data_IF_580627779633
#
_entry.id   IF_580627779633
#
_cell.length_a   1.000
_cell.length_b   1.000
_cell.length_c   1.000
_cell.angle_alpha   90.00
_cell.angle_beta   90.00
_cell.angle_gamma   90.00
#
_symmetry.space_group_name_H-M   'P 1'
#
loop_
_entity.id
_entity.type
_entity.pdbx_description
1 polymer ?
#
# COMPACT_ATOMS: atom_id res chain seq x y z
N UNK A 1 -25.38 11.43 11.81
CA UNK A 1 -24.60 10.96 11.77
C UNK A 1 -23.05 10.77 11.04
N UNK A 2 -22.66 11.15 11.47
CA UNK A 2 -21.15 10.88 10.84
C UNK A 2 -20.84 9.36 10.34
N UNK A 3 -20.64 9.32 9.21
CA UNK A 3 -20.64 8.09 8.70
C UNK A 3 -19.23 7.49 8.81
N UNK A 4 -18.47 6.71 9.22
CA UNK A 4 -17.52 6.30 10.02
C UNK A 4 -16.55 5.22 8.74
N UNK A 5 -15.56 5.78 8.48
CA UNK A 5 -14.58 5.40 7.15
C UNK A 5 -13.64 4.33 8.21
N UNK A 6 -13.62 3.38 6.94
CA UNK A 6 -12.39 2.39 7.21
C UNK A 6 -11.49 1.93 5.80
N UNK A 7 -10.31 1.52 5.88
CA UNK A 7 -9.54 2.00 4.92
C UNK A 7 -8.70 0.25 4.96
N UNK A 8 -8.98 0.11 3.67
CA UNK A 8 -8.42 -1.42 3.38
C UNK A 8 -6.75 -1.22 2.41
N UNK A 9 -5.43 -1.60 2.96
CA UNK A 9 -4.72 -0.78 2.12
C UNK A 9 -3.69 -2.31 1.60
N UNK A 10 -3.61 -2.89 0.77
CA UNK A 10 -2.85 -3.49 -0.41
C UNK A 10 -1.54 -3.20 -0.35
N UNK A 11 -0.53 -3.85 0.15
CA UNK A 11 0.93 -3.56 0.14
C UNK A 11 2.04 -4.42 -0.38
N UNK A 12 3.27 -4.20 -0.87
CA UNK A 12 4.65 -5.23 -0.79
C UNK A 12 4.92 -5.20 0.89
N UNK A 13 5.63 -6.31 1.28
CA UNK A 13 6.45 -6.47 2.73
C UNK A 13 7.36 -5.20 3.00
N UNK A 14 8.08 -4.58 1.87
CA UNK A 14 8.99 -3.86 2.10
C UNK A 14 8.66 -2.72 0.75
N UNK A 15 8.45 -1.21 1.16
CA UNK A 15 8.81 -0.85 2.83
C UNK A 15 7.26 -0.85 3.41
N UNK A 16 7.20 -1.33 4.47
CA UNK A 16 6.12 -1.23 5.67
C UNK A 16 5.26 -0.20 5.70
N UNK A 17 4.02 -0.22 5.88
CA UNK A 17 3.29 0.83 6.03
C UNK A 17 3.34 1.72 7.06
N UNK A 18 3.82 3.26 7.07
CA UNK A 18 3.68 4.01 8.15
C UNK A 18 2.49 4.91 7.87
N UNK A 19 1.61 5.39 8.79
CA UNK A 19 1.48 4.68 9.61
C UNK A 19 1.03 3.09 9.69
N UNK A 20 1.61 2.73 10.53
CA UNK A 20 0.58 1.09 10.58
C UNK A 20 -0.75 0.57 10.90
N UNK A 21 -1.58 -0.72 10.01
CA UNK A 21 -2.97 -0.59 10.08
C UNK A 21 -2.94 -1.08 11.76
N UNK A 22 -4.28 -0.59 11.78
CA UNK A 22 -4.97 -1.39 12.82
C UNK A 22 -5.17 -3.11 13.27
N UNK A 23 -4.87 -4.01 12.29
CA UNK A 23 -4.92 -4.71 11.79
C UNK A 23 -4.26 -5.31 10.30
N UNK A 24 -3.54 -6.22 11.30
CA UNK A 24 -2.60 -6.83 9.63
C UNK A 24 -2.76 -7.98 9.38
N UNK A 25 -2.71 -8.59 7.92
CA UNK A 25 -2.25 -10.03 7.24
C UNK A 25 -1.33 -10.18 6.67
N UNK A 26 -0.73 -11.25 6.93
CA UNK A 26 1.10 -11.28 6.20
C UNK A 26 0.63 -12.58 5.06
N UNK A 27 0.11 -12.35 3.67
CA UNK A 27 -0.36 -13.22 2.80
C UNK A 27 1.04 -14.18 2.14
N UNK A 28 1.92 -14.17 2.80
CA UNK A 28 3.21 -14.57 2.13
C UNK A 28 3.05 -16.42 2.39
N UNK A 29 2.43 -16.86 3.22
CA UNK A 29 2.15 -18.00 4.14
C UNK A 29 0.71 -18.76 2.54
N UNK A 30 0.30 -18.01 2.00
CA UNK A 30 -0.80 -18.77 0.72
C UNK A 30 -0.07 -19.30 0.11
N UNK A 31 0.10 -19.96 -1.07
CA UNK A 31 0.03 -20.38 -1.77
C UNK A 31 0.43 -19.18 -3.40
N UNK A 32 1.45 -19.35 -3.84
CA UNK A 32 1.79 -18.48 -4.75
C UNK A 32 0.97 -18.48 -6.60
N UNK A 33 0.43 -17.91 -7.02
CA UNK A 33 -0.22 -18.01 -8.14
C UNK A 33 1.10 -18.55 -8.96
N UNK A 34 0.28 -19.70 -9.76
CA UNK A 34 0.88 -20.00 -11.13
C UNK A 34 1.45 -19.25 -12.01
N UNK A 35 2.83 -19.24 -12.38
CA UNK A 35 3.06 -18.22 -13.30
C UNK A 35 2.69 -17.60 -13.97
N UNK A 36 2.25 -18.05 -14.96
CA UNK A 36 1.26 -17.69 -16.19
C UNK A 36 -0.11 -16.93 -15.81
N UNK A 37 -0.47 -17.13 -14.71
CA UNK A 37 -1.47 -16.38 -14.21
C UNK A 37 -1.14 -14.94 -13.39
N UNK A 38 0.27 -14.83 -12.99
CA UNK A 38 0.88 -13.91 -12.28
C UNK A 38 1.22 -13.03 -13.26
N UNK A 39 2.05 -13.32 -14.39
CA UNK A 39 2.40 -12.94 -15.63
C UNK A 39 1.44 -12.33 -16.27
N UNK A 40 0.32 -12.41 -16.47
CA UNK A 40 -0.93 -11.93 -17.19
C UNK A 40 -1.78 -10.88 -16.24
N UNK A 41 -2.10 -11.34 -15.04
CA UNK A 41 -3.44 -10.69 -14.16
C UNK A 41 -2.42 -10.15 -12.75
N UNK A 42 -3.40 -9.44 -12.21
CA UNK A 42 -2.89 -8.76 -11.14
C UNK A 42 -4.13 -9.09 -9.77
N UNK A 43 -4.02 -8.68 -8.79
CA UNK A 43 -5.20 -9.14 -7.33
C UNK A 43 -6.74 -8.43 -7.89
N UNK A 44 -6.60 -7.49 -9.05
CA UNK A 44 -7.99 -7.21 -9.28
C UNK A 44 -8.69 -7.63 -10.34
N UNK A 45 -7.91 -8.83 -10.59
CA UNK A 45 -8.82 -9.37 -11.95
C UNK A 45 -9.00 -10.66 -11.32
N UNK A 46 -10.64 -10.93 -12.27
CA UNK A 46 -11.09 -11.69 -11.59
C UNK A 46 -10.82 -13.36 -11.71
N UNK A 47 -9.97 -13.21 -12.85
CA UNK A 47 -9.74 -14.70 -13.32
C UNK A 47 -8.41 -14.82 -11.98
N UNK A 48 -7.56 -14.08 -11.40
CA UNK A 48 -6.68 -14.30 -10.36
C UNK A 48 -7.48 -14.64 -9.28
N UNK A 49 -8.61 -13.96 -8.88
CA UNK A 49 -9.40 -14.13 -7.37
C UNK A 49 -9.81 -15.70 -7.43
N UNK A 50 -10.86 -16.04 -8.72
CA UNK A 50 -11.14 -16.81 -8.55
C UNK A 50 -10.20 -18.38 -7.95
N UNK A 51 -8.93 -18.17 -8.96
CA UNK A 51 -8.01 -19.10 -8.46
C UNK A 51 -7.62 -19.06 -6.88
N UNK A 52 -6.97 -17.76 -6.35
CA UNK A 52 -7.07 -17.50 -4.99
C UNK A 52 -8.33 -18.22 -4.19
N UNK A 53 -9.25 -18.13 -4.40
CA UNK A 53 -10.88 -18.83 -3.78
C UNK A 53 -10.96 -20.02 -3.57
N UNK A 54 -10.10 -20.72 -5.10
CA UNK A 54 -10.20 -22.31 -4.71
C UNK A 54 -9.06 -22.63 -3.66
N UNK A 55 -8.31 -21.90 -3.36
CA UNK A 55 -7.48 -22.37 -1.67
C UNK A 55 -7.99 -21.94 -0.66
N UNK A 56 -8.34 -23.20 -0.25
CA UNK A 56 -8.70 -23.21 1.30
C UNK A 56 -8.18 -22.65 2.35
N UNK A 57 -7.12 -22.23 2.06
CA UNK A 57 -6.30 -21.44 3.35
C UNK A 57 -6.31 -20.37 2.55
N UNK A 58 -6.81 -19.30 1.74
CA UNK A 58 -7.17 -18.43 1.37
C UNK A 58 -8.47 -17.70 1.94
N UNK A 59 -9.32 -18.67 1.69
CA UNK A 59 -10.76 -18.50 1.86
C UNK A 59 -10.92 -18.22 3.17
N UNK A 60 -10.11 -19.47 4.24
CA UNK A 60 -10.10 -19.39 5.32
C UNK A 60 -9.85 -18.11 5.73
N UNK A 61 -8.41 -17.49 5.57
CA UNK A 61 -7.92 -16.18 6.06
C UNK A 61 -9.28 -15.48 5.64
N UNK A 62 -9.80 -15.04 4.21
CA UNK A 62 -10.62 -13.74 4.34
C UNK A 62 -11.49 -14.01 5.99
N UNK A 63 -12.15 -15.19 5.33
CA UNK A 63 -13.30 -15.11 6.68
C UNK A 63 -13.22 -14.82 7.93
N UNK A 64 -11.76 -15.25 8.17
CA UNK A 64 -10.80 -14.90 9.42
C UNK A 64 -10.94 -13.34 9.65
N UNK A 65 -10.59 -12.94 8.63
CA UNK A 65 -10.40 -11.63 8.73
C UNK A 65 -11.38 -10.41 8.36
N UNK A 66 -12.84 -11.27 7.82
CA UNK A 66 -13.63 -10.18 7.58
C UNK A 66 -14.33 -10.16 9.18
N UNK A 67 -14.96 -11.56 9.99
CA UNK A 67 -14.80 -11.49 11.02
C UNK A 67 -14.38 -10.60 12.20
N UNK A 68 -12.70 -10.43 12.28
CA UNK A 68 -12.23 -9.51 12.87
C UNK A 68 -12.53 -8.27 12.83
N UNK A 69 -12.48 -7.75 11.42
CA UNK A 69 -13.00 -6.19 11.06
C UNK A 69 -14.35 -6.08 11.48
N UNK A 70 -15.07 -6.90 11.86
CA UNK A 70 -16.99 -6.66 11.73
C UNK A 70 -16.83 -6.69 13.67
N UNK A 71 -15.52 -7.22 13.94
CA UNK A 71 -15.65 -7.04 15.64
C UNK A 71 -14.93 -5.76 16.06
N UNK A 72 -14.09 -5.05 14.89
CA UNK A 72 -13.35 -4.31 15.19
C UNK A 72 -14.03 -2.88 14.97
N UNK A 73 -15.34 -2.99 13.99
CA UNK A 73 -16.23 -2.24 13.63
C UNK A 73 -17.29 -1.84 14.76
N UNK A 74 -17.59 -3.17 15.49
CA UNK A 74 -18.57 -3.45 16.34
C UNK A 74 -17.96 -2.60 17.46
N UNK A 75 -16.81 -3.11 18.15
CA UNK A 75 -16.20 -2.13 18.93
C UNK A 75 -15.82 -0.69 18.91
N UNK A 76 -15.95 -0.64 17.83
CA UNK A 76 -15.58 1.28 17.54
C UNK A 76 -16.94 1.62 17.57
N UNK A 77 -18.30 1.54 16.79
CA UNK A 77 -19.36 1.38 17.03
C UNK A 77 -20.21 1.92 18.48
N UNK A 78 -19.70 0.99 19.46
CA UNK A 78 -20.40 0.93 20.98
C UNK A 78 -18.97 1.88 21.58
N UNK A 79 -18.02 2.08 21.42
CA UNK A 79 -17.24 3.36 22.06
C UNK A 79 -17.57 4.21 21.54
N UNK A 80 -18.34 5.89 21.82
CA UNK A 80 -18.89 6.83 21.81
C UNK A 80 -17.16 7.46 21.68
N UNK A 81 -16.82 8.17 20.83
CA UNK A 81 -15.63 9.18 21.11
C UNK A 81 -15.05 9.76 22.06
N UNK A 82 -14.47 9.17 23.42
CA UNK A 82 -14.18 9.45 24.51
C UNK A 82 -12.18 9.26 24.44
N UNK A 83 -11.77 10.26 23.70
CA UNK A 83 -10.46 10.80 24.18
C UNK A 83 -9.61 9.63 24.05
N UNK A 84 -8.56 9.34 23.51
CA UNK A 84 -7.06 8.42 23.24
C UNK A 84 -6.36 9.74 23.46
N UNK A 85 -5.79 9.95 24.20
CA UNK A 85 -4.75 11.09 24.97
C UNK A 85 -3.47 10.41 24.17
N UNK A 86 -2.26 10.87 23.52
CA UNK A 86 -0.96 10.46 23.42
C UNK A 86 -0.26 10.16 24.51
N UNK A 87 0.19 8.82 25.07
CA UNK A 87 0.83 8.93 26.13
C UNK A 87 2.36 9.20 25.15
N UNK A 88 2.95 10.01 26.07
CA UNK A 88 4.15 10.42 26.02
C UNK A 88 5.41 9.38 26.79
N UNK A 89 6.24 9.71 26.86
CA UNK A 89 7.50 9.04 27.57
C UNK A 89 7.84 7.48 27.25
N UNK A 90 8.90 7.59 26.95
CA UNK A 90 10.20 8.05 27.05
C UNK A 90 11.34 7.10 26.77
N UNK A 91 13.10 6.82 26.27
CA UNK A 91 13.63 8.07 27.07
C UNK A 91 14.84 7.77 26.08
N UNK A 92 16.08 8.72 25.52
CA UNK A 92 17.44 8.64 25.29
C UNK A 92 18.57 7.65 26.04
N UNK A 93 19.51 7.40 25.49
CA UNK A 93 20.74 8.02 25.85
C UNK A 93 21.63 7.82 24.81
N UNK A 94 22.10 8.87 24.18
CA UNK A 94 23.44 9.66 24.24
C UNK A 94 24.77 9.01 23.97
N UNK A 95 25.55 9.91 22.90
CA UNK A 95 26.65 10.24 22.90
C UNK A 95 27.66 9.38 21.81
N UNK A 96 28.81 9.96 20.77
CA UNK A 96 29.44 9.92 19.86
C UNK A 96 29.65 10.51 18.90
N UNK A 97 30.46 11.77 18.88
CA UNK A 97 31.00 12.70 18.28
C UNK A 97 31.77 11.91 17.59
N UNK A 98 32.44 12.53 15.66
CA UNK A 98 33.80 12.48 15.61
C UNK A 98 33.66 13.14 13.87
N UNK A 99 34.19 14.08 13.65
CA UNK A 99 34.46 14.78 12.54
C UNK A 99 34.93 14.03 11.31
N UNK A 100 34.03 13.87 10.39
CA UNK A 100 34.99 14.16 8.66
C UNK A 100 34.36 15.09 7.97
N UNK A 101 35.44 16.55 7.76
CA UNK A 101 35.83 17.63 6.69
C UNK A 101 35.79 16.63 5.47
N UNK A 102 34.92 17.09 4.43
CA UNK A 102 35.82 17.33 3.09
C UNK A 102 34.58 18.32 2.25
N UNK A 103 35.45 19.21 1.67
CA UNK A 103 35.42 20.68 0.68
C UNK A 103 34.69 19.91 -0.97
N UNK A 104 34.20 20.95 -1.45
CA UNK A 104 34.04 21.91 -2.50
C UNK A 104 32.94 21.50 -3.56
N UNK A 105 32.63 22.86 -4.21
CA UNK A 105 32.24 23.01 -5.63
C UNK A 105 31.30 22.61 -5.99
N UNK A 106 30.50 23.95 -5.67
CA UNK A 106 29.54 24.82 -6.68
C UNK A 106 28.52 24.57 -8.11
N UNK A 107 28.18 25.77 -7.85
CA UNK A 107 26.47 26.08 -9.31
C UNK A 107 25.59 24.98 -9.28
N UNK A 108 24.32 25.82 -9.03
CA UNK A 108 23.54 26.32 -10.27
C UNK A 108 22.39 26.86 -9.62
N UNK A 109 22.08 28.04 -10.56
CA UNK A 109 21.65 29.30 -10.34
C UNK A 109 19.89 28.96 -10.21
N UNK A 110 19.23 30.00 -9.88
CA UNK A 110 17.69 29.67 -9.65
C UNK A 110 17.15 30.35 -11.20
N UNK A 111 16.17 29.40 -11.02
CA UNK A 111 14.67 30.04 -12.53
C UNK A 111 13.94 29.02 -12.27
N UNK A 112 12.66 30.11 -12.24
CA UNK A 112 11.48 29.23 -12.74
C UNK A 112 9.93 29.05 -11.76
N UNK A 113 9.35 30.07 -10.96
CA UNK A 113 8.21 30.26 -11.02
C UNK A 113 7.17 29.06 -11.40
N UNK A 114 6.60 27.53 -10.43
CA UNK A 114 5.45 27.21 -11.49
C UNK A 114 4.41 27.20 -10.07
N UNK A 115 3.80 28.78 -9.57
CA UNK A 115 2.52 28.44 -8.58
C UNK A 115 1.69 27.02 -9.50
N UNK A 116 2.39 25.86 -8.95
CA UNK A 116 0.76 25.02 -9.07
C UNK A 116 0.29 24.99 -7.90
N UNK A 117 -0.78 26.23 -7.26
CA UNK A 117 -2.12 25.92 -6.34
C UNK A 117 -2.76 24.67 -6.77
N UNK A 118 -2.02 23.36 -6.14
CA UNK A 118 -2.91 22.38 -6.58
C UNK A 118 -3.05 22.06 -4.71
N UNK A 119 -4.54 22.59 -5.00
CA UNK A 119 -5.65 22.04 -3.97
C UNK A 119 -5.82 21.41 -3.14
N UNK A 120 -4.78 21.43 -1.77
CA UNK A 120 -5.15 20.47 -0.93
C UNK A 120 -6.61 20.68 -0.33
N UNK A 121 -7.70 20.08 -1.53
CA UNK A 121 -8.41 19.32 -0.55
C UNK A 121 -8.22 19.01 0.04
N UNK A 122 -7.95 19.03 1.80
CA UNK A 122 -7.49 18.23 3.31
C UNK A 122 -8.51 17.49 2.56
N UNK A 123 -7.82 15.87 2.76
CA UNK A 123 -8.93 14.61 2.64
C UNK A 123 -9.23 14.57 4.15
N UNK A 124 -9.93 15.24 5.30
CA UNK A 124 -10.08 15.61 6.82
C UNK A 124 -10.56 13.81 7.31
N UNK A 125 -10.63 12.72 6.19
CA UNK A 125 -11.25 11.44 6.64
C UNK A 125 -9.61 10.78 6.72
N UNK A 126 -9.56 11.02 8.11
CA UNK A 126 -8.47 9.93 8.53
C UNK A 126 -9.32 8.85 8.86
N UNK A 127 -9.07 7.52 8.85
CA UNK A 127 -9.71 6.20 8.68
C UNK A 127 -10.17 5.77 10.01
N UNK A 128 -10.96 5.38 11.02
CA UNK A 128 -11.28 4.92 12.04
C UNK A 128 -10.86 3.72 11.84
N UNK A 129 -10.82 2.62 11.65
CA UNK A 129 -10.17 1.29 10.96
C UNK A 129 -9.47 1.63 9.67
N UNK A 130 -8.32 1.00 9.78
CA UNK A 130 -7.25 0.42 9.26
C UNK A 130 -7.10 -0.76 8.77
N UNK A 131 -6.85 -1.48 7.74
CA UNK A 131 -6.27 -2.85 7.50
C UNK A 131 -5.29 -3.20 6.57
N UNK A 132 -4.17 -3.61 7.26
CA UNK A 132 -2.68 -3.81 6.36
C UNK A 132 -2.87 -4.85 5.59
N UNK A 133 -2.80 -5.11 4.29
CA UNK A 133 -2.46 -6.89 3.77
C UNK A 133 -1.41 -6.64 2.91
N UNK A 134 -0.77 -7.29 3.27
CA UNK A 134 0.86 -7.20 2.45
C UNK A 134 1.03 -8.78 2.05
N UNK A 135 1.65 -8.77 1.17
CA UNK A 135 2.28 -9.78 0.35
C UNK A 135 4.06 -9.53 -0.13
N UNK A 136 4.73 -10.52 -0.87
CA UNK A 136 6.40 -10.66 -0.91
C UNK A 136 6.09 -9.25 -1.98
N UNK A 137 5.36 -9.10 -3.26
CA UNK A 137 5.61 -7.98 -4.23
C UNK A 137 4.38 -6.91 -4.20
N UNK A 138 2.86 -7.09 -3.61
CA UNK A 138 1.93 -5.98 -3.26
C UNK A 138 1.14 -6.26 -4.73
N UNK A 139 1.05 -7.47 -5.27
CA UNK A 139 0.62 -7.19 -6.67
C UNK A 139 -0.34 -8.45 -7.01
N UNK A 140 -0.32 -9.14 -6.07
CA UNK A 140 -1.25 -10.77 -6.83
C UNK A 140 -2.30 -10.96 -5.15
N UNK A 141 -1.71 -11.48 -4.37
CA UNK A 141 -2.31 -12.22 -3.26
C UNK A 141 -3.16 -11.13 -2.05
N UNK A 142 -2.26 -10.31 -2.14
CA UNK A 142 -2.77 -8.47 -1.02
C UNK A 142 -3.68 -8.04 -1.90
N UNK A 143 -3.72 -7.95 -3.24
CA UNK A 143 -4.70 -7.29 -3.73
C UNK A 143 -5.54 -7.98 -4.00
N UNK A 144 -5.45 -9.25 -4.16
CA UNK A 144 -6.95 -10.22 -4.66
C UNK A 144 -7.60 -10.52 -2.49
N UNK A 145 -7.07 -10.04 -2.03
CA UNK A 145 -7.48 -10.54 -0.42
C UNK A 145 -8.31 -8.94 -0.36
N UNK A 146 -7.54 -8.21 -0.53
CA UNK A 146 -8.31 -6.56 0.04
C UNK A 146 -9.57 -6.40 -1.32
N UNK A 147 -9.76 -7.07 -2.33
CA UNK A 147 -10.85 -6.58 -2.92
C UNK A 147 -11.95 -7.86 -2.79
N UNK A 148 -11.41 -8.83 -1.99
CA UNK A 148 -12.25 -9.83 -1.83
C UNK A 148 -12.92 -9.50 -0.24
N UNK A 149 -12.07 -9.13 0.75
CA UNK A 149 -13.07 -8.18 1.84
C UNK A 149 -13.57 -6.88 1.54
N UNK A 150 -13.45 -6.21 0.63
CA UNK A 150 -14.38 -5.38 0.17
C UNK A 150 -15.72 -5.94 -0.33
N UNK A 151 -15.86 -6.95 -1.01
CA UNK A 151 -17.25 -7.57 -1.87
C UNK A 151 -18.02 -8.17 -0.71
N UNK A 152 -17.20 -8.45 0.78
CA UNK A 152 -17.83 -9.32 1.89
C UNK A 152 -18.05 -8.29 3.12
N UNK A 153 -17.45 -7.48 3.55
CA UNK A 153 -17.38 -6.48 4.04
C UNK A 153 -18.22 -5.59 4.19
N UNK A 154 -19.53 -4.82 4.47
CA UNK A 154 -20.31 -4.20 4.13
C UNK A 154 -22.01 -3.82 4.37
N UNK A 155 -22.13 -2.65 5.14
CA UNK A 155 -23.19 -2.08 6.00
C UNK A 155 -22.97 -1.05 6.39
N UNK A 156 -23.16 -0.21 6.56
CA UNK A 156 -22.98 1.37 7.31
C UNK A 156 -22.02 2.27 7.61
N UNK A 157 -20.73 1.13 6.55
CA UNK A 157 -19.57 1.92 7.18
C UNK A 157 -19.20 2.29 5.49
N UNK A 158 -18.45 3.93 5.72
CA UNK A 158 -17.80 4.40 3.66
C UNK A 158 -16.44 2.78 3.78
N UNK A 159 -16.04 2.39 2.93
CA UNK A 159 -14.85 1.78 2.67
C UNK A 159 -14.18 2.46 1.69
N UNK A 160 -13.13 2.55 1.88
CA UNK A 160 -12.11 2.85 0.76
C UNK A 160 -10.93 1.84 1.14
N UNK A 161 -10.70 0.99 -0.36
CA UNK A 161 -10.01 -0.03 -1.10
C UNK A 161 -8.65 1.02 -1.63
N UNK A 162 -7.38 0.69 -1.04
CA UNK A 162 -6.40 1.57 -1.71
C UNK A 162 -4.74 0.19 -1.84
N UNK A 163 -4.37 0.29 -3.52
CA UNK A 163 -3.15 -0.90 -3.45
C UNK A 163 -2.16 0.19 -4.07
N UNK A 164 -1.20 0.39 -3.21
CA UNK A 164 0.02 0.98 -3.22
C UNK A 164 0.50 0.18 -3.97
N UNK A 165 1.03 -0.82 -4.58
CA UNK A 165 2.51 -1.26 -5.20
C UNK A 165 1.18 -1.67 -6.30
N UNK A 166 0.17 -1.58 -7.38
CA UNK A 166 -0.49 -2.07 -8.16
C UNK A 166 0.25 -1.65 -9.52
N UNK A 167 0.47 -0.18 -9.98
CA UNK A 167 0.65 0.60 -10.60
C UNK A 167 1.79 0.99 -10.88
N UNK A 168 3.02 0.20 -9.83
CA UNK A 168 4.48 0.62 -9.97
C UNK A 168 5.16 0.02 -11.23
N UNK A 169 5.63 0.63 -12.77
CA UNK A 169 6.22 0.30 -13.70
C UNK A 169 7.34 -0.28 -13.68
N UNK A 170 6.98 -1.94 -13.71
CA UNK A 170 8.55 -3.02 -13.86
C UNK A 170 9.58 -2.09 -14.72
N UNK A 171 10.81 -1.58 -13.98
CA UNK A 171 12.02 -1.03 -14.07
C UNK A 171 12.92 -1.89 -15.91
N UNK A 172 12.51 -2.99 -15.98
CA UNK A 172 13.07 -3.70 -17.08
C UNK A 172 12.36 -2.69 -18.97
N UNK A 173 11.15 -2.13 -18.61
CA UNK A 173 10.80 -1.66 -20.01
C UNK A 173 11.73 -0.98 -20.35
N UNK A 174 12.28 0.12 -19.78
CA UNK A 174 13.19 1.75 -19.95
C UNK A 174 14.18 1.01 -20.26
N UNK A 175 14.78 -0.24 -20.21
CA UNK A 175 16.11 -0.41 -21.37
C UNK A 175 16.27 -0.91 -22.07
N UNK A 176 14.73 -1.35 -22.99
CA UNK A 176 14.96 -1.79 -24.06
C UNK A 176 14.56 -1.26 -24.88
N UNK A 177 13.89 0.38 -24.56
CA UNK A 177 13.20 1.36 -25.46
C UNK A 177 14.97 2.71 -25.90
N UNK A 178 15.82 2.06 -24.96
CA UNK A 178 16.79 3.12 -25.00
C UNK A 178 17.61 2.72 -26.05
N UNK A 179 18.09 1.32 -26.19
CA UNK A 179 18.96 0.34 -27.01
C UNK A 179 18.35 0.76 -28.49
N UNK A 180 17.21 1.08 -28.86
CA UNK A 180 16.80 1.39 -29.82
C UNK A 180 17.05 2.89 -30.78
N UNK A 181 17.33 3.78 -29.48
CA UNK A 181 17.30 5.30 -30.12
C UNK A 181 19.37 5.52 -30.80
N UNK A 182 19.66 4.48 -29.90
CA UNK A 182 21.13 4.82 -30.41
C UNK A 182 21.68 3.64 -31.12
N UNK A 183 20.65 2.75 -32.17
CA UNK A 183 21.34 2.41 -32.89
C UNK A 183 20.82 2.91 -34.87
N UNK A 184 20.42 3.82 -34.67
CA UNK A 184 19.97 5.13 -35.85
C UNK A 184 20.80 6.14 -36.51
N UNK A 185 22.31 6.38 -35.23
CA UNK A 185 22.97 7.42 -35.55
C UNK A 185 24.29 7.26 -36.45
N UNK A 186 24.44 6.53 -36.70
CA UNK A 186 25.34 5.78 -37.33
C UNK A 186 25.70 5.11 -39.07
N UNK A 187 24.51 5.69 -40.11
CA UNK A 187 24.52 5.48 -41.08
C UNK A 187 24.37 6.86 -41.79
N UNK A 188 24.77 8.11 -41.81
CA UNK A 188 25.31 9.01 -43.03
C UNK A 188 26.33 9.27 -43.53
N UNK A 189 26.71 8.52 -44.16
CA UNK A 189 28.10 9.37 -44.69
C UNK A 189 28.05 10.31 -46.28
#
# INVERSE_FOLDING_TARGET
MSSRNRLIVSHARNPPLNPPGDLRYDLRSIPNPPKHIRDAYNGTSKRLREWMLAEPAFVALVEKAARDIEESMKSIADESPATKEPDAEGEEPGLGLESLDSDDDAQDEMDSDDDDEDDEAEITNVPDLTVDVSCEKGRHRSVAFAEELATRSGKGWNLQVIHRDINSKRKHDRKHKQKRRDAVLDEDD
#
